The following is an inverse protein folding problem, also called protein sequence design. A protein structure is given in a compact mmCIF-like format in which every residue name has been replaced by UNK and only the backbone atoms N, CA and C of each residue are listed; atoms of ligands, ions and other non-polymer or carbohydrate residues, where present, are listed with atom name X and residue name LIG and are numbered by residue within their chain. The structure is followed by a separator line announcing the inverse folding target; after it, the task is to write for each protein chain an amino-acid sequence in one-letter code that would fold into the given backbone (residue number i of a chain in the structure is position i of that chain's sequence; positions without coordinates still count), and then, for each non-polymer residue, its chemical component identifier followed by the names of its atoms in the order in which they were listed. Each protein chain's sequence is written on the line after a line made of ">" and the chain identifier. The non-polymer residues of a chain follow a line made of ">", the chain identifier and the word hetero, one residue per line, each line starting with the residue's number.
data_IF_256031847957
#
_entry.id   IF_256031847957
#
_cell.length_a   1.000
_cell.length_b   1.000
_cell.length_c   1.000
_cell.angle_alpha   90.00
_cell.angle_beta   90.00
_cell.angle_gamma   90.00
#
_symmetry.space_group_name_H-M   'P 1'
#
loop_
_entity.id
_entity.type
_entity.pdbx_description
1 polymer ?
#
# COMPACT_ATOMS: atom_id res chain seq x y z
N UNK A 1 -18.33 -7.85 -7.72
CA UNK A 1 -17.57 -8.75 -7.30
C UNK A 1 -15.98 -9.41 -7.45
N UNK A 2 -16.30 -9.51 -9.05
CA UNK A 2 -14.81 -9.94 -9.53
C UNK A 2 -13.30 -9.15 -9.11
N UNK A 3 -13.89 -7.55 -9.78
CA UNK A 3 -12.93 -6.70 -9.76
C UNK A 3 -12.62 -6.16 -8.27
N UNK A 4 -13.78 -6.03 -7.15
CA UNK A 4 -13.85 -5.81 -5.92
C UNK A 4 -12.29 -7.17 -5.21
N UNK A 5 -12.63 -8.30 -5.45
CA UNK A 5 -11.43 -8.95 -5.23
C UNK A 5 -10.29 -8.98 -5.40
N UNK A 6 -9.72 -8.45 -7.25
CA UNK A 6 -8.70 -7.68 -7.53
C UNK A 6 -8.12 -6.53 -7.08
N UNK A 7 -9.02 -5.73 -6.07
CA UNK A 7 -8.90 -4.23 -6.01
C UNK A 7 -8.66 -4.75 -4.45
N UNK A 8 -8.74 -5.86 -3.76
CA UNK A 8 -8.33 -6.32 -2.12
C UNK A 8 -7.10 -6.88 -1.99
N UNK A 9 -6.75 -7.37 -3.24
CA UNK A 9 -5.62 -8.17 -3.46
C UNK A 9 -4.41 -6.83 -4.06
N UNK A 10 -4.57 -6.31 -5.01
CA UNK A 10 -3.64 -5.38 -5.34
C UNK A 10 -3.47 -4.32 -4.16
N UNK A 11 -4.16 -3.95 -3.12
CA UNK A 11 -4.11 -3.16 -1.79
C UNK A 11 -3.54 -3.86 -0.80
N UNK A 12 -3.77 -5.18 -0.75
CA UNK A 12 -2.56 -6.10 0.11
C UNK A 12 -1.37 -5.95 -0.14
N UNK A 13 -1.10 -6.45 -1.93
CA UNK A 13 0.40 -6.35 -1.87
C UNK A 13 1.27 -5.13 -2.18
N UNK A 14 0.22 -3.84 -2.33
CA UNK A 14 0.95 -2.58 -1.89
C UNK A 14 1.33 -2.13 -0.92
N UNK A 15 0.71 -2.47 0.42
CA UNK A 15 0.62 -2.49 1.68
C UNK A 15 2.11 -3.61 2.23
N UNK A 16 2.27 -4.40 1.47
CA UNK A 16 3.42 -5.63 1.95
C UNK A 16 4.58 -4.95 1.06
N UNK A 17 4.58 -4.76 -0.24
CA UNK A 17 5.58 -3.33 -0.77
C UNK A 17 6.03 -2.62 -0.19
N UNK A 18 4.60 -1.79 0.75
CA UNK A 18 5.50 -0.34 1.19
C UNK A 18 6.08 -0.92 2.90
N UNK A 19 5.77 -2.21 3.16
CA UNK A 19 6.54 -2.66 4.58
C UNK A 19 8.18 -2.77 4.36
N UNK A 20 8.01 -3.67 3.15
CA UNK A 20 9.52 -4.07 2.67
C UNK A 20 10.39 -2.84 2.56
N UNK A 21 9.78 -1.77 1.68
CA UNK A 21 10.52 -0.71 1.51
C UNK A 21 10.97 -0.09 2.86
N UNK A 22 9.94 0.18 3.36
CA UNK A 22 10.32 0.66 4.85
C UNK A 22 11.61 -0.10 5.60
N UNK A 23 11.32 -1.26 5.91
CA UNK A 23 11.87 -1.90 6.90
C UNK A 23 13.85 -2.00 5.88
N UNK A 24 13.37 -2.21 4.42
CA UNK A 24 15.05 -1.54 3.97
C UNK A 24 15.44 -0.83 4.38
N UNK A 25 14.74 0.33 4.11
CA UNK A 25 15.02 1.48 4.93
C UNK A 25 15.06 2.24 6.38
N UNK A 26 15.03 0.70 6.95
CA UNK A 26 15.70 0.85 8.69
C UNK A 26 14.41 1.53 9.40
N UNK A 27 12.96 2.34 9.13
CA UNK A 27 12.66 3.02 9.37
C UNK A 27 12.05 2.50 10.75
N UNK A 28 11.51 3.14 11.33
CA UNK A 28 10.92 2.86 12.88
C UNK A 28 9.63 2.05 12.77
N UNK A 29 8.62 1.52 13.61
CA UNK A 29 7.49 1.18 13.07
C UNK A 29 6.45 2.15 12.67
N UNK A 30 6.34 3.44 13.31
CA UNK A 30 5.38 4.41 12.54
C UNK A 30 5.68 4.65 11.47
N UNK A 31 7.03 4.64 11.09
CA UNK A 31 7.26 5.23 9.77
C UNK A 31 6.89 4.03 8.71
N UNK A 32 7.04 2.65 8.98
CA UNK A 32 6.47 1.40 8.23
C UNK A 32 5.73 1.75 8.48
N UNK A 33 4.28 1.74 9.11
CA UNK A 33 3.01 2.10 9.16
C UNK A 33 2.86 2.75 7.77
N UNK A 34 3.36 4.32 7.57
CA UNK A 34 2.94 5.52 6.95
C UNK A 34 3.08 4.77 5.57
N UNK A 35 4.33 4.84 4.99
CA UNK A 35 4.96 3.96 4.18
C UNK A 35 3.63 2.66 3.54
N UNK A 36 3.38 1.93 3.97
CA UNK A 36 2.85 0.67 3.80
C UNK A 36 1.31 1.73 3.34
N UNK A 37 1.28 2.52 4.57
CA UNK A 37 -0.30 2.90 4.01
C UNK A 37 -0.84 3.77 3.18
N UNK A 38 0.67 4.68 2.75
CA UNK A 38 0.15 5.56 1.66
C UNK A 38 0.55 4.78 0.56
N UNK A 39 1.34 3.39 0.43
CA UNK A 39 1.36 2.79 -1.03
C UNK A 39 0.44 2.27 -1.62
N UNK A 40 -0.37 1.59 -0.39
CA UNK A 40 -1.46 0.30 -0.62
C UNK A 40 -2.85 1.48 -0.99
N UNK A 41 -3.10 2.85 -0.57
CA UNK A 41 -4.40 3.60 -0.52
C UNK A 41 -3.64 4.74 -2.22
N UNK A 42 -2.72 5.24 -2.35
CA UNK A 42 -2.19 5.92 -3.19
C UNK A 42 -2.76 5.25 -4.75
N UNK A 43 -2.81 4.26 -4.84
CA UNK A 43 -2.81 3.58 -6.28
C UNK A 43 -4.36 3.61 -6.58
N UNK A 44 -4.92 3.40 -5.23
CA UNK A 44 -6.71 3.93 -5.52
C UNK A 44 -6.71 5.35 -5.72
N UNK A 45 -6.61 6.31 -4.97
CA UNK A 45 -6.50 7.41 -5.15
C UNK A 45 -6.08 8.28 -6.45
N UNK A 46 -5.37 7.52 -6.65
CA UNK A 46 -5.02 8.38 -8.38
C UNK A 46 -5.90 7.90 -9.30
N UNK A 47 -6.47 6.68 -9.03
CA UNK A 47 -7.41 6.18 -9.92
C UNK A 47 -8.51 6.86 -9.95
N UNK A 48 -8.89 6.69 -8.62
CA UNK A 48 -10.28 8.01 -8.78
C UNK A 48 -9.83 9.13 -9.11
N UNK A 49 -8.91 10.11 -8.98
CA UNK A 49 -8.34 11.25 -9.94
C UNK A 49 -8.51 11.76 -11.01
N UNK A 50 -8.20 10.20 -11.60
CA UNK A 50 -7.93 10.58 -13.15
C UNK A 50 -9.24 9.91 -13.94
#
# INVERSE_FOLDING_TARGET
>A
MFIQTIDILGTIAFAISGVLVAMNKQMDPFGVFIIAFVTAVGGGTLRDLL
#
